data_IF_869897765268
#
_entry.id   IF_869897765268
#
_cell.length_a   1.000
_cell.length_b   1.000
_cell.length_c   1.000
_cell.angle_alpha   90.00
_cell.angle_beta   90.00
_cell.angle_gamma   90.00
#
_symmetry.space_group_name_H-M   'P 1'
#
loop_
_entity.id
_entity.type
_entity.pdbx_description
1 polymer ?
#
# COMPACT_ATOMS: atom_id res chain seq x y z
N UNK A 1 2.25 3.08 21.25
CA UNK A 1 1.13 2.10 21.16
C UNK A 1 0.44 2.58 20.04
N UNK A 2 0.38 2.16 18.76
CA UNK A 2 -0.19 2.90 17.60
C UNK A 2 -1.78 3.04 17.63
N UNK A 3 -2.11 4.21 16.51
CA UNK A 3 -3.41 5.11 17.03
C UNK A 3 -4.25 4.20 16.25
N UNK A 4 -5.80 3.78 16.96
CA UNK A 4 -6.31 2.96 16.80
C UNK A 4 -7.71 3.31 15.73
N UNK A 5 -7.39 4.64 15.03
CA UNK A 5 -7.79 5.07 14.01
C UNK A 5 -7.60 4.67 12.69
N UNK A 6 -5.84 4.39 12.93
CA UNK A 6 -5.55 4.11 11.85
C UNK A 6 -5.74 2.17 11.32
N UNK A 7 -6.49 1.77 11.79
CA UNK A 7 -7.28 0.29 11.52
C UNK A 7 -8.27 0.02 11.10
N UNK A 8 -8.96 1.04 10.21
CA UNK A 8 -9.74 0.95 9.45
C UNK A 8 -9.60 0.11 8.14
N UNK A 9 -9.57 -1.22 8.73
CA UNK A 9 -9.54 -2.72 7.56
C UNK A 9 -10.96 -2.40 6.80
N UNK A 10 -10.64 -2.51 5.87
CA UNK A 10 -11.54 -2.79 4.35
C UNK A 10 -11.25 -4.24 3.93
N UNK A 11 -12.05 -5.31 3.99
CA UNK A 11 -12.04 -6.37 3.23
C UNK A 11 -10.68 -7.26 3.82
N UNK A 12 -10.11 -7.05 5.26
CA UNK A 12 -8.81 -7.40 5.84
C UNK A 12 -7.61 -6.77 5.38
N UNK A 13 -8.03 -5.45 4.28
CA UNK A 13 -6.41 -4.51 3.69
C UNK A 13 -6.40 -3.27 4.50
N UNK A 14 -5.62 -3.04 5.41
CA UNK A 14 -5.37 -1.91 5.82
C UNK A 14 -5.02 -0.81 4.86
N UNK A 15 -6.26 -0.15 4.21
CA UNK A 15 -6.23 0.90 2.98
C UNK A 15 -5.18 2.22 3.21
N UNK A 16 -5.81 2.94 4.86
CA UNK A 16 -4.79 4.01 5.14
C UNK A 16 -3.37 3.63 5.32
N UNK A 17 -3.20 2.66 5.46
CA UNK A 17 -1.41 1.84 5.59
C UNK A 17 -1.13 1.94 4.07
N UNK A 18 -1.78 1.32 3.11
CA UNK A 18 -1.45 1.47 1.84
C UNK A 18 -1.08 2.91 1.24
N UNK A 19 -2.32 3.72 1.59
CA UNK A 19 -2.62 5.32 1.06
C UNK A 19 -1.71 6.42 1.52
N UNK A 20 -0.85 6.14 2.77
CA UNK A 20 -0.96 7.17 3.63
C UNK A 20 0.63 6.91 3.04
N UNK A 21 1.20 7.78 3.01
CA UNK A 21 2.93 8.23 2.74
C UNK A 21 3.33 8.46 4.62
N UNK A 22 4.05 7.63 4.93
CA UNK A 22 4.92 8.57 6.06
C UNK A 22 6.35 9.40 5.69
N UNK A 23 6.41 10.52 6.80
CA UNK A 23 7.56 10.93 6.85
C UNK A 23 9.07 10.26 6.41
N UNK A 24 9.26 9.75 7.03
CA UNK A 24 10.73 8.93 6.87
C UNK A 24 10.78 7.88 5.70
N UNK A 25 9.59 8.16 4.63
CA UNK A 25 9.97 7.83 2.93
C UNK A 25 10.61 8.60 2.46
N UNK A 26 11.86 7.68 1.77
CA UNK A 26 12.98 8.56 1.23
C UNK A 26 12.81 8.68 -0.32
N UNK A 27 11.80 7.20 -0.78
CA UNK A 27 11.32 6.46 -2.07
C UNK A 27 10.35 7.62 -2.71
N UNK A 28 9.57 8.48 -2.01
CA UNK A 28 8.26 8.96 -2.26
C UNK A 28 7.20 8.14 -2.29
N UNK A 29 7.22 6.83 -2.44
CA UNK A 29 6.13 5.89 -2.13
C UNK A 29 6.17 4.87 -1.50
N UNK A 30 4.72 4.86 -1.16
CA UNK A 30 4.67 4.09 0.25
C UNK A 30 4.87 2.10 -0.40
N UNK A 31 5.17 1.26 0.88
CA UNK A 31 5.96 0.03 0.41
C UNK A 31 6.86 0.11 -0.32
N UNK A 32 7.74 1.54 -0.95
CA UNK A 32 8.54 1.20 -1.37
C UNK A 32 9.96 1.52 -0.36
N UNK A 33 11.05 0.57 -0.01
CA UNK A 33 12.43 1.41 1.06
C UNK A 33 13.53 0.70 0.39
N UNK A 34 14.86 1.65 1.00
CA UNK A 34 15.91 1.34 0.97
C UNK A 34 16.21 0.68 1.88
N UNK A 35 17.13 -0.64 1.28
CA UNK A 35 17.66 -1.54 2.51
C UNK A 35 19.08 -1.11 2.25
N UNK A 36 19.75 -0.38 3.29
CA UNK A 36 21.14 -0.02 3.40
C UNK A 36 22.28 -1.10 3.53
N UNK A 37 21.58 -2.55 3.97
CA UNK A 37 22.61 -3.62 4.03
C UNK A 37 22.51 -4.28 2.73
N UNK A 38 21.83 -4.95 1.88
CA UNK A 38 21.91 -5.28 0.93
C UNK A 38 22.10 -3.98 -0.05
N UNK A 39 22.28 -3.03 0.00
CA UNK A 39 21.98 -1.74 -1.09
C UNK A 39 20.99 -2.03 -2.49
N UNK A 40 19.59 -2.68 -2.01
CA UNK A 40 18.94 -2.75 -2.61
C UNK A 40 17.33 -2.11 -2.39
N UNK A 41 16.70 -1.77 -3.33
CA UNK A 41 15.38 -1.02 -3.14
C UNK A 41 14.17 -2.06 -2.65
N UNK A 42 13.46 -2.24 -2.23
CA UNK A 42 12.25 -3.42 -1.80
C UNK A 42 11.01 -2.86 -1.79
N UNK A 43 10.23 -3.43 -2.32
CA UNK A 43 8.88 -3.21 -2.73
C UNK A 43 7.93 -4.02 -1.78
N UNK A 44 7.08 -3.82 -1.01
CA UNK A 44 6.31 -4.56 -0.54
C UNK A 44 4.71 -4.51 -1.00
N UNK A 45 4.09 -5.18 -1.16
CA UNK A 45 2.49 -5.11 -0.47
C UNK A 45 1.96 -6.38 0.22
N UNK A 46 1.74 -5.47 1.13
CA UNK A 46 0.17 -6.31 1.89
C UNK A 46 -1.52 -6.31 1.48
N UNK A 47 -1.74 -7.41 0.88
CA UNK A 47 -3.28 -6.91 0.45
C UNK A 47 -3.69 -8.65 1.36
N UNK A 48 -5.12 -8.03 1.98
CA UNK A 48 -6.03 -8.71 2.65
C UNK A 48 -5.01 -10.13 3.51
N UNK A 49 -4.38 -9.60 4.19
CA UNK A 49 -3.44 -10.58 5.07
C UNK A 49 -2.37 -11.12 4.61
N UNK A 50 -2.08 -10.88 3.22
CA UNK A 50 -1.50 -12.18 2.42
C UNK A 50 0.11 -10.63 1.65
N UNK A 51 1.09 -11.35 1.86
CA UNK A 51 2.18 -10.71 1.01
C UNK A 51 2.50 -10.54 0.06
N UNK A 52 1.53 -10.02 -1.22
CA UNK A 52 1.60 -10.22 -2.96
C UNK A 52 2.51 -9.57 -3.45
N UNK A 53 3.13 -8.79 -2.72
CA UNK A 53 4.77 -8.12 -3.27
C UNK A 53 5.58 -7.98 -2.30
N UNK A 54 6.86 -8.95 -2.92
CA UNK A 54 7.94 -8.85 -1.63
C UNK A 54 8.94 -9.18 -3.06
N UNK A 55 9.62 -8.25 -3.50
CA UNK A 55 11.25 -7.91 -4.50
C UNK A 55 11.69 -6.89 -4.30
N UNK A 56 12.86 -7.32 -4.23
CA UNK A 56 14.21 -6.58 -4.50
C UNK A 56 14.44 -5.98 -5.49
N UNK A 57 14.73 -4.69 -5.76
CA UNK A 57 15.20 -4.29 -7.09
C UNK A 57 17.10 -3.08 -6.84
N UNK A 58 17.26 -3.56 -7.90
CA UNK A 58 18.91 -2.83 -7.85
C UNK A 58 18.83 -1.12 -8.39
N UNK A 59 17.40 -0.74 -9.17
CA UNK A 59 16.57 0.34 -9.27
C UNK A 59 15.42 0.72 -8.53
N UNK A 60 15.59 2.21 -8.03
CA UNK A 60 14.52 2.85 -7.39
C UNK A 60 12.95 2.89 -8.37
N UNK A 61 13.38 3.08 -9.50
CA UNK A 61 12.36 3.25 -10.58
C UNK A 61 11.09 2.07 -10.68
N UNK A 62 12.37 0.47 -10.93
CA UNK A 62 11.83 -0.34 -10.53
C UNK A 62 10.79 -1.25 -9.91
N UNK A 63 11.42 -0.87 -8.05
CA UNK A 63 10.79 -1.08 -7.22
C UNK A 63 9.47 0.25 -7.18
N UNK A 64 9.54 0.87 -8.19
CA UNK A 64 8.46 2.07 -7.56
C UNK A 64 7.40 1.19 -8.50
N UNK A 65 7.77 0.95 -10.12
CA UNK A 65 6.60 0.65 -10.82
C UNK A 65 6.22 -0.57 -10.72
N UNK A 66 6.68 -1.80 -9.90
CA UNK A 66 5.90 -2.69 -9.37
C UNK A 66 5.34 -2.57 -8.01
N UNK A 67 5.23 -1.70 -7.53
CA UNK A 67 4.70 -1.46 -5.93
C UNK A 67 3.19 -0.38 -6.80
N UNK A 68 3.70 0.51 -7.83
CA UNK A 68 2.36 1.01 -8.78
C UNK A 68 1.50 0.12 -9.42
N UNK A 69 2.01 -1.10 -10.08
CA UNK A 69 1.57 -2.40 -11.08
C UNK A 69 0.74 -3.14 -9.67
N UNK A 70 1.12 -3.49 -8.71
CA UNK A 70 0.53 -4.01 -7.08
C UNK A 70 -0.58 -3.34 -7.10
N UNK A 71 -0.52 -1.74 -6.96
CA UNK A 71 -1.50 -0.61 -6.05
C UNK A 71 -2.87 -1.14 -7.45
N UNK A 72 -2.78 -1.15 -8.34
CA UNK A 72 -3.47 -0.79 -10.01
C UNK A 72 -4.24 -2.12 -10.12
N UNK A 73 -3.69 -3.35 -9.29
CA UNK A 73 -4.01 -5.12 -9.36
C UNK A 73 -5.14 -5.53 -8.17
N UNK A 74 -4.96 -4.55 -6.96
CA UNK A 74 -5.02 -5.22 -5.77
C UNK A 74 -6.21 -4.13 -4.84
N UNK A 75 -5.38 -2.45 -5.11
CA UNK A 75 -6.01 -1.51 -4.48
C UNK A 75 -7.15 -0.81 -5.25
N UNK A 76 -6.83 -0.62 -6.76
CA UNK A 76 -7.51 0.10 -7.13
C UNK A 76 -9.14 -0.38 -7.13
N UNK A 77 -9.15 -2.21 -7.18
CA UNK A 77 -10.59 -2.46 -7.48
C UNK A 77 -11.36 -2.60 -6.21
N UNK A 78 -10.25 -2.38 -4.73
CA UNK A 78 -11.01 -2.18 -3.39
C UNK A 78 -11.11 -0.83 -3.01
N UNK A 79 -10.73 0.03 -3.75
CA UNK A 79 -11.33 1.86 -3.49
C UNK A 79 -12.74 1.89 -4.26
N UNK A 80 -12.48 1.23 -5.45
CA UNK A 80 -13.98 1.78 -6.08
C UNK A 80 -15.04 0.88 -5.47
N UNK A 81 -15.12 -0.37 -4.94
CA UNK A 81 -16.21 -0.92 -3.85
C UNK A 81 -16.18 -0.60 -2.56
N UNK A 82 -15.34 0.06 -2.00
CA UNK A 82 -15.49 0.97 -0.69
C UNK A 82 -15.84 2.40 -1.15
N UNK A 83 -15.78 3.17 -2.09
CA UNK A 83 -16.35 4.67 -2.26
C UNK A 83 -17.84 4.20 -3.05
N UNK A 84 -17.92 2.76 -3.58
CA UNK A 84 -19.27 2.77 -4.15
C UNK A 84 -20.11 2.03 -2.71
N UNK A 85 -19.75 1.73 -1.44
CA UNK A 85 -20.84 1.36 -0.25
C UNK A 85 -20.50 2.16 0.26
N UNK A 86 -19.76 3.02 0.60
CA UNK A 86 -19.95 4.66 1.42
C UNK A 86 -21.18 5.52 0.51
N UNK A 87 -20.91 5.65 -0.40
CA UNK A 87 -21.77 6.46 -0.85
C UNK A 87 -23.26 6.29 -0.84
N UNK A 88 -23.57 4.80 -1.24
CA UNK A 88 -25.00 4.00 -1.21
C UNK A 88 -25.16 4.63 0.41
N UNK A 89 -24.48 4.32 1.48
CA UNK A 89 -24.62 4.51 3.16
C UNK A 89 -24.88 5.68 3.37
N UNK A 90 -24.63 6.91 2.86
CA UNK A 90 -24.72 8.36 2.89
C UNK A 90 -26.28 8.89 2.17
N UNK A 91 -26.76 8.63 1.71
CA UNK A 91 -27.47 9.11 0.60
C UNK A 91 -29.35 7.96 0.94
N UNK A 92 -29.22 7.56 2.42
CA UNK A 92 -30.36 7.13 3.22
C UNK A 92 -30.60 7.22 4.18
#
# INVERSE_FOLDING_TARGET
MGNPKNFQLINRTNLVASTLKRSNNKSGVIGVSWDKTAQNWVARLYFQGHLVLNHVYVHMEDAIAARKAAEKRYIVPLQKKYNQTHQKNQLN
#
